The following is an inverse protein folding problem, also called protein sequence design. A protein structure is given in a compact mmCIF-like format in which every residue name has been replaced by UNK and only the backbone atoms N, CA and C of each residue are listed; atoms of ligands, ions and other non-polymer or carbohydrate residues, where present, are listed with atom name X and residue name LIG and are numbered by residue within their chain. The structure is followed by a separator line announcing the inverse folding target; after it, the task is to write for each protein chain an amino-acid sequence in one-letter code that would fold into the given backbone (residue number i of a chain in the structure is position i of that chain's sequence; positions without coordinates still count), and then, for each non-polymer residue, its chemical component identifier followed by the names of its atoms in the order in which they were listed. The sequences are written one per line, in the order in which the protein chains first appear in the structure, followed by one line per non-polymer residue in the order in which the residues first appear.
data_IF_723737950481
#
_entry.id   IF_723737950481
#
_cell.length_a   1.000
_cell.length_b   1.000
_cell.length_c   1.000
_cell.angle_alpha   90.00
_cell.angle_beta   90.00
_cell.angle_gamma   90.00
#
_symmetry.space_group_name_H-M   'P 1'
#
loop_
_entity.id
_entity.type
_entity.pdbx_description
1 polymer ?
#
# COMPACT_ATOMS: atom_id res chain seq x y z
N UNK A 1 -8.35 4.43 -2.78
CA UNK A 1 -9.39 5.17 -3.77
C UNK A 1 -10.61 4.22 -2.49
N UNK A 2 -11.11 4.82 -1.73
CA UNK A 2 -12.34 4.61 -0.32
C UNK A 2 -13.50 4.72 -1.20
N UNK A 3 -14.54 4.84 -1.96
CA UNK A 3 -15.70 5.15 -2.02
C UNK A 3 -16.27 4.39 -2.86
N UNK A 4 -16.61 2.74 -2.53
CA UNK A 4 -17.04 1.41 -3.00
C UNK A 4 -18.81 1.53 -2.60
N UNK A 5 -19.39 2.57 -2.14
CA UNK A 5 -20.68 1.76 -1.27
C UNK A 5 -21.81 2.06 -2.56
N UNK A 6 -21.78 1.74 -3.90
CA UNK A 6 -22.64 2.18 -5.13
C UNK A 6 -22.78 1.37 -5.93
N UNK A 7 -23.66 0.82 -6.74
CA UNK A 7 -23.58 -0.59 -7.39
C UNK A 7 -22.94 -0.29 -8.29
N UNK A 8 -21.78 -1.03 -8.68
CA UNK A 8 -21.07 -1.27 -9.71
C UNK A 8 -19.72 -0.31 -9.43
N UNK A 9 -19.46 0.28 -8.33
CA UNK A 9 -18.21 1.21 -8.04
C UNK A 9 -17.58 0.38 -7.79
N UNK A 10 -15.86 -0.05 -8.31
CA UNK A 10 -14.79 -0.24 -8.00
C UNK A 10 -13.74 0.35 -7.09
N UNK A 11 -13.24 0.20 -5.97
CA UNK A 11 -11.70 1.00 -5.70
C UNK A 11 -11.07 1.10 -6.68
N UNK A 12 -10.20 1.73 -6.81
CA UNK A 12 -8.51 1.32 -7.51
C UNK A 12 -7.72 1.34 -6.67
N UNK A 13 -6.46 1.02 -7.28
CA UNK A 13 -5.41 1.08 -7.22
C UNK A 13 -4.43 1.48 -8.00
N UNK A 14 -4.11 2.36 -7.99
CA UNK A 14 -3.11 3.57 -8.66
C UNK A 14 -1.50 3.85 -8.92
N UNK A 15 -0.87 4.16 -9.64
CA UNK A 15 0.16 4.39 -9.34
C UNK A 15 0.83 5.52 -9.47
N UNK A 16 1.32 6.35 -8.42
CA UNK A 16 1.09 7.81 -8.52
C UNK A 16 2.60 8.50 -8.71
N UNK A 17 2.91 8.92 -9.98
CA UNK A 17 4.11 9.89 -10.23
C UNK A 17 4.06 11.70 -10.21
N UNK A 18 4.92 12.18 -9.89
CA UNK A 18 4.93 13.53 -9.70
C UNK A 18 4.08 14.15 -11.04
N UNK A 19 3.23 15.06 -10.92
CA UNK A 19 2.81 15.80 -11.68
C UNK A 19 1.61 14.98 -12.69
N UNK A 20 1.49 14.19 -12.16
CA UNK A 20 0.28 12.87 -12.71
C UNK A 20 -1.15 13.20 -11.98
N UNK A 21 -1.96 13.04 -12.92
CA UNK A 21 -3.25 13.31 -12.32
C UNK A 21 -3.57 11.93 -12.34
N UNK A 22 -4.36 11.36 -11.39
CA UNK A 22 -4.80 10.18 -11.45
C UNK A 22 -6.56 10.03 -11.28
N UNK A 23 -7.12 11.00 -11.72
CA UNK A 23 -8.87 11.48 -11.08
C UNK A 23 -8.80 11.15 -9.48
N UNK A 24 -9.85 11.94 -8.91
CA UNK A 24 -11.09 11.95 -8.26
C UNK A 24 -11.54 11.49 -8.49
N UNK A 25 -12.13 10.81 -7.47
CA UNK A 25 -13.74 10.25 -7.14
C UNK A 25 -14.36 10.71 -5.64
N UNK A 26 -15.47 11.55 -6.02
CA UNK A 26 -16.54 11.53 -4.66
C UNK A 26 -17.52 10.89 -5.36
N UNK A 27 -18.71 10.21 -4.34
CA UNK A 27 -20.25 9.74 -4.33
C UNK A 27 -20.85 11.12 -5.08
N UNK A 28 -20.23 12.51 -5.48
CA UNK A 28 -21.29 13.33 -6.49
C UNK A 28 -20.90 12.91 -7.86
N UNK A 29 -19.65 12.61 -8.48
CA UNK A 29 -19.17 12.15 -9.58
C UNK A 29 -19.75 11.13 -9.90
N UNK A 30 -20.01 10.13 -8.99
CA UNK A 30 -20.28 8.85 -9.76
C UNK A 30 -22.10 8.79 -9.68
N UNK A 31 -22.62 9.78 -9.45
CA UNK A 31 -24.29 9.77 -8.78
C UNK A 31 -24.35 9.19 -10.91
N UNK A 32 -24.52 8.12 -10.87
CA UNK A 32 -25.64 7.11 -12.01
C UNK A 32 -26.63 7.16 -11.66
N UNK A 33 -27.72 7.02 -12.68
CA UNK A 33 -29.32 6.47 -12.44
C UNK A 33 -29.66 5.39 -11.28
N UNK A 34 -30.18 5.62 -10.36
CA UNK A 34 -31.11 4.77 -9.11
C UNK A 34 -29.82 5.31 -7.82
N UNK A 35 -28.96 5.47 -7.74
CA UNK A 35 -28.47 6.50 -6.34
C UNK A 35 -29.34 7.33 -5.93
N UNK A 36 -30.49 7.81 -5.82
CA UNK A 36 -30.67 9.13 -5.46
C UNK A 36 -31.43 8.70 -3.96
N UNK A 37 -31.67 8.32 -3.13
CA UNK A 37 -32.03 8.33 -1.84
C UNK A 37 -32.16 10.24 -2.00
N UNK A 38 -31.18 11.03 -2.34
CA UNK A 38 -31.46 12.25 -2.78
C UNK A 38 -31.39 13.17 -4.11
N UNK A 39 -31.14 12.68 -4.91
CA UNK A 39 -31.43 12.75 -6.38
C UNK A 39 -32.06 12.21 -7.18
N UNK A 40 -32.90 12.37 -8.07
CA UNK A 40 -33.50 11.33 -8.68
C UNK A 40 -33.00 11.78 -10.05
N UNK A 41 -32.38 12.33 -10.30
CA UNK A 41 -31.23 12.22 -11.41
C UNK A 41 -30.30 11.74 -12.19
N UNK A 42 -29.52 11.25 -13.08
CA UNK A 42 -28.16 11.14 -13.49
C UNK A 42 -27.49 12.34 -13.55
N UNK A 43 -26.05 12.22 -13.07
CA UNK A 43 -25.16 13.47 -12.30
C UNK A 43 -24.27 12.75 -13.76
N UNK A 44 -24.07 14.01 -14.39
CA UNK A 44 -22.38 13.85 -14.97
C UNK A 44 -21.46 13.82 -14.30
N UNK A 45 -20.63 12.65 -14.98
CA UNK A 45 -19.24 12.54 -14.43
C UNK A 45 -18.35 12.07 -15.64
N UNK A 46 -17.28 13.25 -15.49
CA UNK A 46 -16.57 13.66 -16.54
C UNK A 46 -15.59 12.52 -17.09
N UNK A 47 -14.68 12.29 -15.68
CA UNK A 47 -14.02 11.18 -15.96
C UNK A 47 -14.45 9.71 -16.45
N UNK A 48 -15.31 9.64 -16.03
CA UNK A 48 -16.16 8.31 -16.51
C UNK A 48 -16.90 8.32 -17.88
N UNK A 49 -17.80 9.69 -18.00
CA UNK A 49 -18.74 9.65 -19.02
C UNK A 49 -17.64 10.07 -20.26
N UNK A 50 -16.73 10.71 -20.42
CA UNK A 50 -15.70 11.23 -21.46
C UNK A 50 -14.64 10.18 -20.94
N UNK A 51 -14.31 8.72 -20.06
CA UNK A 51 -13.13 8.15 -20.60
C UNK A 51 -11.90 8.63 -20.28
N UNK A 52 -11.45 9.12 -19.43
CA UNK A 52 -10.28 10.02 -19.53
C UNK A 52 -9.53 9.44 -19.13
N UNK A 53 -9.14 8.45 -18.90
CA UNK A 53 -8.19 7.42 -18.24
C UNK A 53 -7.86 6.41 -19.88
N UNK A 54 -8.53 6.65 -21.14
CA UNK A 54 -8.61 6.13 -22.53
C UNK A 54 -8.18 7.53 -23.16
N UNK A 55 -6.66 6.57 -23.74
CA UNK A 55 -6.43 7.60 -25.09
C UNK A 55 -7.30 7.73 -26.30
N UNK A 56 -7.65 9.43 -25.96
CA UNK A 56 -8.51 9.14 -26.75
C UNK A 56 -8.07 9.03 -28.96
N UNK A 57 -6.80 8.86 -29.14
CA UNK A 57 -5.91 9.48 -30.60
C UNK A 57 -5.04 8.40 -29.70
N UNK A 58 -4.32 7.43 -30.75
CA UNK A 58 -3.98 6.59 -30.32
C UNK A 58 -2.09 6.59 -30.07
N UNK A 59 -1.89 8.11 -30.54
CA UNK A 59 -0.30 8.86 -30.33
C UNK A 59 -0.40 10.39 -29.09
N UNK A 60 -1.73 9.61 -28.30
CA UNK A 60 -1.88 10.81 -27.17
C UNK A 60 -1.82 9.94 -26.00
N UNK A 61 -1.33 10.49 -25.16
CA UNK A 61 -1.79 10.01 -23.64
C UNK A 61 -3.18 10.10 -22.86
N UNK A 62 -3.55 9.54 -22.28
CA UNK A 62 -5.01 9.33 -21.34
C UNK A 62 -4.65 10.90 -20.69
N UNK A 63 -6.17 11.81 -20.28
CA UNK A 63 -5.84 12.62 -19.29
C UNK A 63 -5.37 12.50 -18.11
N UNK A 64 -5.49 11.01 -17.58
CA UNK A 64 -5.65 10.49 -16.33
C UNK A 64 -4.53 9.44 -16.21
N UNK A 65 -3.85 9.01 -15.36
CA UNK A 65 -3.16 8.13 -15.31
C UNK A 65 -4.16 6.83 -14.82
N UNK A 66 -4.41 5.79 -15.91
CA UNK A 66 -5.12 4.36 -15.74
C UNK A 66 -4.82 4.19 -14.10
N UNK A 67 -6.25 3.50 -13.42
CA UNK A 67 -5.96 2.43 -12.72
C UNK A 67 -4.82 1.26 -13.37
N UNK A 68 -4.14 0.58 -12.06
CA UNK A 68 -3.41 -0.38 -12.06
C UNK A 68 -4.45 -1.92 -12.26
N UNK A 69 -5.19 -1.67 -11.59
CA UNK A 69 -6.59 -2.94 -11.12
C UNK A 69 -7.95 -1.65 -10.34
N UNK A 70 -8.88 -2.36 -11.04
CA UNK A 70 -10.11 -2.52 -9.95
C UNK A 70 -10.13 -3.27 -8.55
N UNK A 71 -10.36 -2.71 -7.31
CA UNK A 71 -11.09 -3.99 -6.19
C UNK A 71 -12.49 -3.69 -5.73
N UNK A 72 -12.58 -4.28 -5.31
CA UNK A 72 -14.10 -4.75 -4.76
C UNK A 72 -14.68 -3.39 -3.96
N UNK A 73 -14.64 -3.34 -2.93
CA UNK A 73 -14.85 -2.37 -2.06
C UNK A 73 -13.94 -1.90 -0.84
N UNK A 74 -14.21 -1.01 -0.21
CA UNK A 74 -13.50 -0.24 1.16
C UNK A 74 -12.16 -0.57 1.03
N UNK A 75 -11.28 0.23 0.76
CA UNK A 75 -9.77 -0.42 0.73
C UNK A 75 -9.09 0.11 2.36
N UNK A 76 -9.03 -0.29 3.29
CA UNK A 76 -8.20 -0.18 4.22
C UNK A 76 -6.67 -0.01 4.54
N UNK A 77 -6.43 -0.62 5.02
CA UNK A 77 -4.59 -1.03 4.95
C UNK A 77 -3.81 -1.17 3.86
N UNK A 78 -2.49 -0.60 3.53
CA UNK A 78 -2.20 -0.85 2.52
C UNK A 78 -0.31 -0.99 2.68
N UNK A 79 -0.13 -2.20 2.55
CA UNK A 79 1.55 -2.19 2.79
C UNK A 79 2.34 -2.89 1.95
N UNK A 80 3.75 -2.92 1.42
CA UNK A 80 4.45 -3.43 1.37
C UNK A 80 5.43 -4.49 1.66
N UNK A 81 5.86 -5.66 1.49
CA UNK A 81 6.72 -6.35 2.39
C UNK A 81 7.68 -5.74 2.83
N UNK A 82 8.77 -5.16 3.46
CA UNK A 82 9.56 -4.20 3.66
C UNK A 82 10.76 -4.83 3.82
N UNK A 83 11.02 -6.39 3.33
CA UNK A 83 12.38 -7.16 3.04
C UNK A 83 12.82 -7.85 3.72
N UNK A 84 12.42 -8.03 5.33
CA UNK A 84 12.53 -8.49 6.44
C UNK A 84 11.30 -8.94 7.38
N UNK A 85 10.78 -10.23 7.16
CA UNK A 85 8.86 -10.20 7.91
C UNK A 85 8.68 -11.34 7.55
N UNK A 86 7.50 -11.85 7.11
CA UNK A 86 6.86 -13.23 6.80
C UNK A 86 7.97 -14.48 5.71
N UNK A 87 7.76 -15.13 5.56
CA UNK A 87 8.11 -16.06 4.16
C UNK A 87 8.75 -16.03 3.00
N UNK A 88 9.66 -15.94 2.45
CA UNK A 88 10.40 -15.49 1.60
C UNK A 88 9.49 -15.43 0.33
N UNK A 89 8.53 -16.17 0.60
CA UNK A 89 7.35 -16.03 -0.98
C UNK A 89 6.38 -15.22 -0.56
N UNK A 90 6.26 -14.24 0.45
CA UNK A 90 5.96 -12.89 0.29
C UNK A 90 6.69 -11.93 0.19
N UNK A 91 8.12 -12.22 -0.40
CA UNK A 91 9.25 -10.89 -0.81
C UNK A 91 8.54 -10.18 -2.11
N UNK A 92 8.46 -9.14 -1.68
CA UNK A 92 7.98 -8.06 -3.11
C UNK A 92 6.56 -8.13 -3.12
N UNK A 93 5.60 -8.66 -2.24
CA UNK A 93 4.16 -8.64 -2.31
C UNK A 93 3.92 -6.98 -1.35
N UNK A 94 2.88 -7.01 -1.96
CA UNK A 94 1.95 -5.79 -1.09
C UNK A 94 0.68 -6.42 -0.96
N UNK A 95 0.09 -5.40 0.52
CA UNK A 95 -0.98 -6.44 0.75
C UNK A 95 -2.18 -5.41 1.05
N UNK A 96 -3.29 -5.99 0.73
CA UNK A 96 -4.18 -4.91 0.40
C UNK A 96 -5.55 -4.97 1.59
N UNK A 97 -6.30 -4.72 2.40
CA UNK A 97 -6.98 -4.80 2.90
C UNK A 97 -8.16 -4.51 2.33
N UNK A 98 -9.34 -5.42 2.05
CA UNK A 98 -11.00 -4.89 1.80
C UNK A 98 -11.47 -5.10 2.85
N UNK A 99 -11.48 -4.14 3.77
CA UNK A 99 -12.16 -4.09 5.37
C UNK A 99 -13.45 -4.74 5.17
N UNK A 100 -15.06 -4.04 4.41
CA UNK A 100 -16.25 -4.45 4.18
C UNK A 100 -16.04 -6.41 3.91
N UNK A 101 -15.03 -6.61 2.62
CA UNK A 101 -15.18 -8.03 2.08
C UNK A 101 -14.16 -8.86 3.15
N UNK A 102 -13.79 -8.87 4.16
CA UNK A 102 -13.48 -9.15 5.33
C UNK A 102 -12.34 -10.09 4.29
N UNK A 103 -11.30 -9.39 3.34
CA UNK A 103 -10.27 -10.09 3.11
C UNK A 103 -9.33 -9.00 3.17
N UNK A 104 -8.04 -9.67 3.35
CA UNK A 104 -6.50 -9.03 2.63
C UNK A 104 -5.91 -9.96 1.97
N UNK A 105 -6.19 -9.31 0.60
CA UNK A 105 -5.37 -9.80 -0.43
C UNK A 105 -4.19 -9.44 -0.83
N UNK A 106 -2.74 -10.13 -0.98
CA UNK A 106 -1.68 -10.28 -1.01
C UNK A 106 -1.54 -10.38 -2.73
N UNK A 107 -0.41 -9.47 -3.33
CA UNK A 107 0.27 -9.45 -4.86
C UNK A 107 1.43 -8.81 -5.21
N UNK A 108 1.85 -9.08 -6.36
CA UNK A 108 2.82 -8.49 -6.53
C UNK A 108 2.84 -7.13 -7.87
N UNK A 109 3.81 -6.33 -7.88
CA UNK A 109 3.36 -5.74 -9.20
C UNK A 109 4.38 -5.88 -10.08
N UNK A 110 4.24 -6.14 -11.25
CA UNK A 110 5.52 -6.45 -12.36
C UNK A 110 5.61 -5.38 -13.51
N UNK A 111 6.38 -4.62 -14.14
CA UNK A 111 6.74 -3.66 -14.62
C UNK A 111 6.01 -3.80 -16.41
N UNK A 112 5.31 -2.66 -16.34
CA UNK A 112 4.80 -2.72 -18.47
C UNK A 112 4.86 -1.49 -18.51
N UNK A 113 5.64 -1.56 -19.61
CA UNK A 113 5.89 -0.33 -20.50
C UNK A 113 6.67 0.66 -19.29
N UNK A 114 5.67 2.26 -19.24
CA UNK A 114 5.80 3.09 -18.12
C UNK A 114 5.38 2.95 -17.20
N UNK A 115 4.67 1.43 -16.92
CA UNK A 115 3.56 1.62 -15.75
C UNK A 115 3.87 0.19 -15.03
N UNK A 116 3.10 -0.78 -14.44
CA UNK A 116 3.06 -2.13 -14.19
C UNK A 116 1.34 -2.32 -14.36
N UNK A 117 1.99 -3.86 -14.03
CA UNK A 117 0.54 -4.59 -13.68
C UNK A 117 0.41 -5.39 -12.74
N UNK A 118 -0.70 -5.97 -12.24
CA UNK A 118 -0.78 -6.91 -10.85
C UNK A 118 -0.50 -8.05 -11.30
N UNK A 119 0.34 -8.88 -10.62
CA UNK A 119 0.80 -9.97 -10.84
C UNK A 119 0.71 -11.00 -9.54
N UNK A 120 0.09 -12.29 -9.47
CA UNK A 120 -0.04 -13.03 -7.97
C UNK A 120 -1.04 -13.09 -7.49
N UNK A 121 -1.58 -12.22 -7.41
CA UNK A 121 -3.06 -11.73 -6.57
C UNK A 121 -3.88 -12.98 -6.32
N UNK A 122 -3.62 -13.14 -4.60
CA UNK A 122 -4.56 -13.94 -4.17
C UNK A 122 -4.62 -13.71 -2.42
N UNK A 123 -6.48 -13.94 -2.19
CA UNK A 123 -6.07 -14.15 -0.44
C UNK A 123 -5.38 -14.37 0.29
N UNK A 124 -4.60 -13.24 1.04
CA UNK A 124 -3.71 -13.32 2.23
C UNK A 124 -4.55 -14.20 3.32
N UNK A 125 -5.45 -13.47 3.58
CA UNK A 125 -6.66 -13.76 4.66
C UNK A 125 -7.86 -13.28 4.63
N UNK A 126 -8.43 -14.32 4.64
CA UNK A 126 -10.42 -14.28 4.79
C UNK A 126 -11.10 -14.31 5.83
N UNK A 127 -11.95 -14.19 5.74
CA UNK A 127 -12.74 -13.66 6.88
C UNK A 127 -12.80 -13.35 8.44
N UNK A 128 -12.03 -12.12 8.44
CA UNK A 128 -11.73 -10.67 9.28
C UNK A 128 -11.91 -9.68 9.07
N UNK A 129 -12.71 -8.75 9.33
CA UNK A 129 -13.03 -7.30 9.35
C UNK A 129 -11.68 -6.79 9.75
N UNK A 130 -10.50 -7.01 8.89
CA UNK A 130 -9.66 -6.35 9.33
C UNK A 130 -9.50 -4.92 8.54
N UNK A 131 -8.94 -3.84 9.76
CA UNK A 131 -9.19 -2.28 8.98
C UNK A 131 -7.80 -1.94 8.55
N UNK A 132 -6.44 -1.99 9.43
CA UNK A 132 -4.97 -2.13 8.83
C UNK A 132 -4.30 -3.46 9.20
N UNK A 133 -3.31 -3.04 8.36
CA UNK A 133 -2.15 -4.05 8.69
C UNK A 133 -0.94 -3.26 8.69
N UNK A 134 0.07 -4.00 9.63
CA UNK A 134 1.57 -3.30 9.77
C UNK A 134 2.64 -4.55 10.02
N UNK A 135 3.43 -4.26 9.53
CA UNK A 135 5.14 -4.66 9.79
C UNK A 135 5.38 -4.63 10.89
N UNK A 136 5.32 -4.82 12.26
CA UNK A 136 6.16 -4.71 13.44
C UNK A 136 7.71 -4.42 13.88
N UNK A 137 8.32 -4.13 14.72
CA UNK A 137 9.68 -3.51 14.59
C UNK A 137 10.08 -5.68 14.67
N UNK A 138 9.62 -6.04 15.31
CA UNK A 138 9.97 -7.90 15.41
C UNK A 138 10.20 -8.37 13.99
N UNK A 139 9.07 -7.99 13.09
CA UNK A 139 8.87 -8.40 11.75
C UNK A 139 8.15 -9.30 11.35
N UNK A 140 7.05 -9.42 12.11
CA UNK A 140 6.14 -10.19 12.35
C UNK A 140 5.13 -9.00 11.64
N UNK A 141 3.77 -9.64 11.39
CA UNK A 141 2.73 -9.23 10.06
C UNK A 141 1.79 -8.73 11.08
N UNK A 142 1.25 -7.75 11.45
CA UNK A 142 0.03 -7.17 12.43
C UNK A 142 -0.98 -6.71 11.52
N UNK A 143 -2.64 -7.45 11.87
CA UNK A 143 -3.74 -6.97 11.64
C UNK A 143 -4.51 -6.25 12.67
N UNK A 144 -5.26 -4.96 12.67
CA UNK A 144 -6.25 -4.92 13.77
C UNK A 144 -7.74 -4.97 12.77
N UNK A 145 -8.27 -6.50 13.66
CA UNK A 145 -9.46 -6.78 13.79
C UNK A 145 -10.44 -6.18 14.48
N UNK A 146 -11.60 -5.65 13.53
CA UNK A 146 -12.86 -4.76 14.23
C UNK A 146 -13.57 -5.35 15.29
N UNK A 147 -13.43 -7.41 15.13
CA UNK A 147 -14.62 -8.26 15.88
C UNK A 147 -15.37 -7.82 15.94
N UNK A 148 -16.03 -7.69 14.50
CA UNK A 148 -17.94 -7.52 14.33
C UNK A 148 -18.36 -7.59 13.54
N UNK A 149 -19.59 -7.11 13.45
CA UNK A 149 -19.96 -6.47 12.02
C UNK A 149 -20.26 -4.82 11.89
N UNK A 150 -20.63 -4.48 11.03
CA UNK A 150 -20.72 -2.91 10.76
C UNK A 150 -20.77 -2.11 11.67
N UNK A 151 -21.24 -2.32 12.66
CA UNK A 151 -22.01 -1.56 13.54
C UNK A 151 -20.74 -1.67 14.76
N UNK A 152 -20.76 -0.59 15.31
CA UNK A 152 -19.26 -0.08 16.29
C UNK A 152 -19.87 -1.65 17.87
N UNK A 153 -19.09 -2.11 18.32
CA UNK A 153 -19.50 -2.64 19.24
C UNK A 153 -18.36 -3.31 20.74
N UNK A 154 -17.39 -2.07 20.49
CA UNK A 154 -16.70 -2.08 22.05
C UNK A 154 -15.38 -3.13 21.74
N UNK A 155 -15.27 -3.73 20.67
CA UNK A 155 -14.45 -5.03 20.48
C UNK A 155 -13.09 -4.50 19.48
N UNK A 156 -12.31 -5.04 19.85
CA UNK A 156 -11.35 -5.19 18.65
C UNK A 156 -10.08 -5.90 19.09
N UNK A 157 -9.27 -6.34 18.40
CA UNK A 157 -8.07 -7.19 18.49
C UNK A 157 -6.75 -6.95 17.55
N UNK A 158 -5.86 -7.20 17.65
CA UNK A 158 -4.64 -7.16 17.17
C UNK A 158 -4.29 -8.55 17.27
N UNK A 159 -4.32 -9.53 15.70
CA UNK A 159 -3.58 -10.17 15.14
C UNK A 159 -2.46 -10.29 14.71
N UNK A 160 -1.45 -11.38 15.19
CA UNK A 160 -0.26 -11.85 14.66
C UNK A 160 -0.25 -12.54 14.15
N UNK A 161 0.65 -12.45 12.59
CA UNK A 161 0.80 -13.42 11.69
C UNK A 161 2.19 -13.85 11.56
N UNK A 162 2.75 -14.59 11.76
CA UNK A 162 4.48 -14.49 11.53
C UNK A 162 4.78 -16.56 10.65
N UNK A 163 6.03 -16.03 10.59
CA UNK A 163 6.78 -17.28 10.07
C UNK A 163 7.78 -18.19 11.58
N UNK A 164 6.74 -19.19 12.18
CA UNK A 164 7.70 -19.41 13.71
C UNK A 164 8.95 -20.15 12.66
N UNK A 165 9.48 -20.27 11.50
CA UNK A 165 10.86 -21.12 11.34
C UNK A 165 11.76 -19.52 11.66
N UNK A 166 11.41 -18.25 11.14
CA UNK A 166 12.20 -16.89 11.66
C UNK A 166 12.42 -16.27 12.81
N UNK A 167 11.17 -16.29 13.95
CA UNK A 167 10.79 -16.03 15.21
C UNK A 167 12.15 -16.29 15.88
N UNK A 168 13.08 -15.16 16.52
CA UNK A 168 13.56 -15.29 17.12
C UNK A 168 15.34 -15.07 16.37
N UNK A 169 15.21 -15.33 14.99
CA UNK A 169 16.52 -14.99 14.47
C UNK A 169 17.38 -13.90 14.38
N UNK A 170 18.72 -13.81 14.76
CA UNK A 170 19.87 -13.29 14.39
C UNK A 170 19.55 -11.89 13.66
N UNK A 171 18.98 -12.26 12.48
CA UNK A 171 18.68 -10.90 11.33
C UNK A 171 17.11 -10.27 12.37
N UNK A 172 16.34 -11.12 12.42
CA UNK A 172 14.97 -10.23 13.31
C UNK A 172 15.52 -9.47 14.53
N UNK A 173 16.22 -10.16 15.63
CA UNK A 173 16.60 -9.39 16.89
C UNK A 173 17.68 -7.96 16.10
N UNK A 174 18.38 -8.09 15.05
CA UNK A 174 19.42 -7.08 14.66
C UNK A 174 17.91 -6.13 13.83
N UNK A 175 17.25 -6.38 13.54
CA UNK A 175 15.79 -5.49 12.96
C UNK A 175 14.93 -4.62 13.70
N UNK A 176 15.14 -5.46 15.11
CA UNK A 176 14.40 -4.82 16.32
C UNK A 176 14.90 -4.06 16.77
N UNK A 177 16.21 -4.24 16.93
CA UNK A 177 17.47 -3.25 17.78
C UNK A 177 17.39 -1.92 16.93
N UNK A 178 17.16 -2.24 15.40
CA UNK A 178 17.51 -0.84 14.50
C UNK A 178 16.75 -0.35 14.88
N UNK A 179 15.41 -0.85 14.46
CA UNK A 179 13.64 0.06 14.27
C UNK A 179 13.61 0.21 15.83
N UNK A 180 13.97 -0.35 16.98
CA UNK A 180 13.22 0.39 18.34
C UNK A 180 14.40 1.55 18.89
N UNK A 181 15.68 1.56 18.66
CA UNK A 181 16.33 2.70 18.90
C UNK A 181 16.64 3.93 18.37
N UNK A 182 16.69 4.96 18.75
CA UNK A 182 17.05 6.14 17.76
C UNK A 182 18.45 5.87 17.09
N UNK A 183 19.27 5.58 17.16
CA UNK A 183 20.96 4.96 16.30
C UNK A 183 21.32 6.64 16.56
N UNK A 184 20.91 7.11 17.41
CA UNK A 184 22.08 8.60 17.68
C UNK A 184 23.65 8.36 18.26
N UNK A 185 24.12 7.08 18.61
CA UNK A 185 25.59 6.42 18.37
C UNK A 185 26.12 6.35 17.01
N UNK A 186 25.60 6.10 16.26
CA UNK A 186 25.64 5.12 15.33
C UNK A 186 26.60 6.23 14.65
N UNK A 187 27.73 5.59 13.56
CA UNK A 187 28.97 6.44 13.20
C UNK A 187 28.38 6.84 11.66
N UNK A 188 28.86 7.57 10.81
CA UNK A 188 28.77 8.20 9.48
C UNK A 188 28.72 6.83 8.36
N UNK A 189 29.55 6.47 8.75
CA UNK A 189 29.84 4.50 8.06
C UNK A 189 28.80 4.03 8.25
N UNK A 190 28.35 3.48 9.40
CA UNK A 190 26.88 2.53 9.79
C UNK A 190 25.91 3.26 9.06
N UNK A 191 25.39 4.18 9.05
CA UNK A 191 24.37 4.99 8.29
C UNK A 191 24.65 5.07 6.66
N UNK A 192 25.55 5.25 6.10
CA UNK A 192 26.31 4.64 4.84
C UNK A 192 25.76 3.34 5.13
N UNK A 193 25.86 2.36 5.54
CA UNK A 193 25.86 0.78 5.54
C UNK A 193 24.39 0.56 5.58
N UNK A 194 23.72 0.84 6.28
CA UNK A 194 21.82 1.30 6.28
C UNK A 194 21.41 1.68 5.42
N UNK A 195 21.99 2.23 3.96
CA UNK A 195 21.23 2.21 2.93
C UNK A 195 20.66 1.24 1.90
N UNK A 196 21.96 0.27 2.53
CA UNK A 196 21.60 -1.34 1.66
C UNK A 196 21.28 -2.55 2.47
N UNK A 197 20.79 -1.74 3.68
CA UNK A 197 19.75 -2.56 4.45
C UNK A 197 18.78 -3.55 3.86
N UNK A 198 18.46 -4.70 4.37
CA UNK A 198 17.77 -5.62 3.57
C UNK A 198 16.11 -4.87 3.87
N UNK A 199 15.86 -4.27 4.84
CA UNK A 199 14.46 -4.16 5.45
C UNK A 199 14.34 -2.25 4.78
N UNK A 200 13.43 -2.15 4.16
CA UNK A 200 13.20 -0.82 3.28
C UNK A 200 12.62 0.06 4.62
N UNK A 201 12.33 0.01 5.80
CA UNK A 201 12.63 0.53 7.13
C UNK A 201 13.61 1.19 7.15
N UNK A 202 14.44 0.19 7.35
CA UNK A 202 16.08 0.95 8.24
C UNK A 202 17.06 1.57 6.70
N UNK A 203 16.47 1.57 5.88
CA UNK A 203 17.04 2.09 4.80
C UNK A 203 15.75 3.78 4.73
N UNK A 204 14.99 3.32 4.43
CA UNK A 204 13.83 4.97 4.92
C UNK A 204 15.13 5.73 6.16
N UNK A 205 15.07 4.91 7.06
CA UNK A 205 15.67 5.84 7.87
C UNK A 205 17.06 6.45 7.74
N UNK A 206 17.65 5.56 7.07
CA UNK A 206 19.12 6.32 6.96
C UNK A 206 19.25 7.28 5.76
N UNK A 207 18.57 6.88 4.40
CA UNK A 207 18.16 8.14 3.91
C UNK A 207 17.68 9.46 4.57
N UNK A 208 16.71 9.32 5.25
CA UNK A 208 15.96 10.50 5.96
C UNK A 208 17.22 11.52 7.20
N UNK A 209 18.11 10.47 7.57
CA UNK A 209 19.15 11.04 8.10
C UNK A 209 20.34 11.73 7.39
N UNK A 210 20.88 10.88 6.06
CA UNK A 210 21.97 11.32 5.25
C UNK A 210 21.09 12.68 4.73
N UNK A 211 20.28 12.68 4.21
CA UNK A 211 19.37 14.03 3.75
C UNK A 211 19.82 14.89 5.24
N UNK A 212 19.17 14.91 6.21
CA UNK A 212 19.10 15.73 7.08
C UNK A 212 20.64 16.17 7.15
N UNK A 213 21.56 15.74 7.15
CA UNK A 213 23.19 15.64 7.71
C UNK A 213 23.47 16.36 6.39
N UNK A 214 22.78 16.14 5.33
CA UNK A 214 23.42 16.88 3.93
C UNK A 214 24.69 16.04 3.38
N UNK A 215 24.69 14.66 3.58
CA UNK A 215 25.68 13.80 3.47
C UNK A 215 25.71 13.76 1.45
N UNK A 216 26.04 14.86 0.34
CA UNK A 216 25.70 14.50 -0.56
C UNK A 216 27.18 13.92 -1.24
N UNK A 217 28.14 14.14 -0.60
CA UNK A 217 29.23 13.51 -1.40
C UNK A 217 29.08 12.10 -0.98
N UNK A 218 29.25 11.84 0.62
CA UNK A 218 29.22 10.28 0.03
C UNK A 218 28.45 9.70 -0.58
N UNK A 219 27.19 10.03 -1.12
CA UNK A 219 26.15 9.31 -1.83
C UNK A 219 26.71 9.36 -3.30
N UNK A 220 27.23 10.19 -3.52
CA UNK A 220 28.01 10.23 -5.17
C UNK A 220 29.04 8.92 -5.42
N UNK A 221 29.77 8.94 -4.07
CA UNK A 221 30.79 7.61 -4.42
C UNK A 221 30.22 6.75 -4.20
N UNK A 222 28.90 5.86 -3.63
CA UNK A 222 27.98 5.04 -3.82
C UNK A 222 27.97 4.71 -4.92
N UNK A 223 27.53 5.81 -5.79
CA UNK A 223 26.77 5.66 -6.73
C UNK A 223 27.26 4.96 -7.90
N UNK A 224 28.64 5.29 -8.23
CA UNK A 224 30.03 4.95 -8.82
C UNK A 224 30.26 3.33 -8.80
#
# INVERSE_FOLDING_TARGET
DNDGDMRGERERVVYLVEGGDSGWRTNWQFRTEGWSKYTKQPTYNPWIDERMWVPQEPRQPAYITPPLANYSIGPGGFKYHPGIGLNDDYRNFFFLVQFPAEVVSAFRLEPKGASFEMADEHPFHEGLMISAVHFGNDGAFYMADWEGKWQPNDKGSIKKVDDPRKVGSSRRKELEKLLSSDLKGASREEWLGYLGYPDQRVRQRAQAHVVREKLAEPLMQIAE
#
